data_IF_670932499040
#
_entry.id   IF_670932499040
#
_cell.length_a   1.000
_cell.length_b   1.000
_cell.length_c   1.000
_cell.angle_alpha   90.00
_cell.angle_beta   90.00
_cell.angle_gamma   90.00
#
_symmetry.space_group_name_H-M   'P 1'
#
loop_
_entity.id
_entity.type
_entity.pdbx_description
1 polymer ?
#
# COMPACT_ATOMS: atom_id res chain seq x y z
N UNK A 1 2.08 -23.37 -3.60
CA UNK A 1 1.33 -23.66 -2.76
C UNK A 1 0.52 -21.81 -2.56
N UNK A 2 -0.06 -22.28 -2.00
CA UNK A 2 -1.71 -20.87 -1.56
C UNK A 2 -2.83 -21.78 -2.09
N UNK A 3 -3.28 -23.47 -2.83
CA UNK A 3 -5.01 -23.64 -3.02
C UNK A 3 -5.59 -23.40 -2.04
N UNK A 4 -5.31 -23.41 -0.71
CA UNK A 4 -5.83 -23.10 0.47
C UNK A 4 -5.89 -21.93 1.45
N UNK A 5 -7.20 -21.27 1.78
CA UNK A 5 -6.89 -20.23 2.71
C UNK A 5 -7.00 -20.54 3.99
N UNK A 6 -7.76 -22.07 4.75
CA UNK A 6 -7.74 -22.09 5.84
C UNK A 6 -7.67 -24.01 5.79
N UNK A 7 -7.01 -24.58 7.28
CA UNK A 7 -6.75 -25.92 6.95
C UNK A 7 -7.54 -26.14 8.49
N UNK A 8 -8.13 -26.88 8.52
CA UNK A 8 -8.31 -26.79 10.25
C UNK A 8 -8.91 -28.24 10.59
N UNK A 9 -7.77 -28.56 11.48
CA UNK A 9 -8.08 -30.48 11.93
C UNK A 9 -8.85 -30.90 12.82
N UNK A 10 -9.71 -31.13 12.79
CA UNK A 10 -10.80 -31.42 14.03
C UNK A 10 -10.27 -33.00 14.63
N UNK A 11 -10.24 -33.41 15.93
CA UNK A 11 -10.34 -34.34 16.36
C UNK A 11 -12.05 -34.66 17.04
N UNK A 12 -12.77 -36.23 16.12
CA UNK A 12 -13.82 -35.94 16.55
C UNK A 12 -14.06 -36.62 17.91
N UNK A 13 -13.52 -37.84 17.90
CA UNK A 13 -13.77 -38.67 18.53
C UNK A 13 -12.28 -39.57 18.93
N UNK A 14 -12.14 -40.19 20.48
CA UNK A 14 -10.45 -40.47 20.98
C UNK A 14 -11.39 -42.13 21.42
N UNK A 15 -10.78 -43.37 21.11
CA UNK A 15 -11.21 -44.49 21.76
C UNK A 15 -9.79 -45.12 21.70
N UNK A 16 -9.81 -45.90 22.70
CA UNK A 16 -8.63 -47.15 23.33
C UNK A 16 -8.22 -48.01 21.49
N UNK A 17 -9.04 -48.00 20.63
CA UNK A 17 -8.96 -48.32 19.25
C UNK A 17 -8.05 -47.37 18.59
N UNK A 18 -7.96 -45.84 18.75
CA UNK A 18 -7.37 -45.00 17.81
C UNK A 18 -8.16 -43.76 17.94
N UNK A 19 -7.87 -42.58 16.85
CA UNK A 19 -8.73 -41.40 16.87
C UNK A 19 -9.43 -40.91 15.83
N UNK A 20 -10.76 -40.15 16.01
CA UNK A 20 -10.99 -40.46 14.15
C UNK A 20 -10.85 -38.28 14.10
N UNK A 21 -10.35 -38.37 12.82
CA UNK A 21 -9.91 -36.73 13.05
C UNK A 21 -10.57 -35.98 11.46
N UNK A 22 -11.01 -35.13 11.17
CA UNK A 22 -11.70 -34.91 10.14
C UNK A 22 -10.83 -33.67 9.57
N UNK A 23 -10.42 -33.66 8.76
CA UNK A 23 -9.80 -32.36 8.00
C UNK A 23 -10.49 -31.25 7.74
N UNK A 24 -10.76 -29.95 7.58
CA UNK A 24 -11.66 -29.55 6.85
C UNK A 24 -10.78 -28.14 6.10
N UNK A 25 -11.17 -28.44 4.92
CA UNK A 25 -10.24 -27.41 4.10
C UNK A 25 -11.14 -26.56 3.13
N UNK A 26 -10.36 -25.29 3.31
CA UNK A 26 -10.91 -23.92 2.41
C UNK A 26 -10.15 -23.73 1.13
N UNK A 27 -10.91 -23.79 0.65
CA UNK A 27 -9.91 -22.83 -0.81
C UNK A 27 -10.31 -21.85 -1.17
N UNK A 28 -8.52 -21.44 -1.54
CA UNK A 28 -8.69 -19.82 -2.13
C UNK A 28 -9.73 -19.60 -3.09
N UNK A 29 -10.20 -18.75 -3.37
CA UNK A 29 -11.21 -17.99 -4.15
C UNK A 29 -10.15 -18.00 -5.45
N UNK A 30 -10.95 -18.02 -6.65
CA UNK A 30 -10.24 -17.67 -7.73
C UNK A 30 -10.56 -15.55 -8.08
N UNK A 31 -10.13 -14.89 -8.02
CA UNK A 31 -9.65 -13.69 -8.68
C UNK A 31 -10.70 -13.53 -9.79
N UNK A 32 -12.08 -13.04 -10.01
CA UNK A 32 -12.43 -12.79 -11.22
C UNK A 32 -11.87 -11.00 -11.47
N UNK A 33 -12.06 -9.64 -10.60
CA UNK A 33 -11.77 -8.33 -10.79
C UNK A 33 -11.38 -7.68 -9.38
N UNK A 34 -10.71 -7.10 -9.84
CA UNK A 34 -10.31 -5.98 -8.91
C UNK A 34 -10.53 -4.69 -9.39
N UNK A 35 -11.59 -3.91 -7.86
CA UNK A 35 -12.81 -3.02 -8.08
C UNK A 35 -12.30 -2.10 -7.55
N UNK A 36 -12.04 -0.68 -7.95
CA UNK A 36 -11.94 0.78 -6.38
C UNK A 36 -12.80 1.54 -6.33
N UNK A 37 -13.26 2.11 -5.59
CA UNK A 37 -14.17 2.99 -5.09
C UNK A 37 -13.20 3.61 -4.51
N UNK A 38 -14.45 5.19 -4.17
CA UNK A 38 -13.64 6.24 -3.83
C UNK A 38 -12.35 6.99 -4.45
N UNK A 39 -11.97 6.96 -5.31
CA UNK A 39 -10.75 7.27 -5.82
C UNK A 39 -11.00 8.61 -6.88
N UNK A 40 -10.37 9.85 -7.37
CA UNK A 40 -9.70 10.66 -8.35
C UNK A 40 -8.86 10.40 -8.90
N UNK A 41 -8.07 9.30 -8.90
CA UNK A 41 -6.70 8.72 -9.47
C UNK A 41 -6.89 7.46 -10.65
N UNK A 42 -5.97 7.74 -11.67
CA UNK A 42 -6.98 6.07 -12.70
C UNK A 42 -6.26 5.15 -12.42
N UNK A 43 -7.12 4.51 -12.14
CA UNK A 43 -7.10 2.97 -11.85
C UNK A 43 -5.95 2.58 -12.45
N UNK A 44 -6.05 2.63 -13.39
CA UNK A 44 -4.66 1.53 -14.14
C UNK A 44 -3.13 1.86 -13.49
N UNK A 45 -2.78 2.86 -12.79
CA UNK A 45 -1.28 3.11 -11.89
C UNK A 45 -1.52 2.00 -10.90
N UNK A 46 -2.37 1.56 -10.18
CA UNK A 46 -2.79 0.70 -9.36
C UNK A 46 -2.45 -1.18 -9.79
N UNK A 47 -3.45 -0.73 -11.16
CA UNK A 47 -3.23 -2.62 -11.28
C UNK A 47 -2.27 -2.59 -11.82
N UNK A 48 -1.02 -1.71 -12.28
CA UNK A 48 0.00 -2.44 -12.64
C UNK A 48 1.15 -2.66 -11.43
N UNK A 49 0.91 -2.40 -10.33
CA UNK A 49 1.79 -2.39 -9.24
C UNK A 49 1.26 -3.32 -8.51
N UNK A 50 -0.06 -3.80 -8.49
CA UNK A 50 -0.46 -4.90 -7.57
C UNK A 50 -0.44 -5.99 -7.92
N UNK A 51 -0.25 -7.48 -7.12
CA UNK A 51 -0.16 -8.71 -7.70
C UNK A 51 -1.32 -9.50 -7.53
N UNK A 52 -2.22 -8.87 -8.02
CA UNK A 52 -3.73 -9.16 -8.55
C UNK A 52 -4.22 -9.65 -9.27
N UNK A 53 -4.39 -10.86 -9.98
CA UNK A 53 -4.70 -10.92 -11.26
C UNK A 53 -5.84 -11.74 -11.63
N UNK A 54 -7.13 -11.04 -12.47
CA UNK A 54 -7.82 -12.15 -13.00
C UNK A 54 -7.52 -13.22 -13.14
N UNK A 55 -8.27 -14.42 -13.02
CA UNK A 55 -8.12 -15.40 -13.04
C UNK A 55 -7.08 -16.86 -12.60
N UNK A 56 -6.56 -15.91 -11.76
CA UNK A 56 -5.64 -16.50 -10.46
C UNK A 56 -6.17 -16.19 -8.55
N UNK A 57 -5.65 -17.60 -8.48
CA UNK A 57 -6.12 -17.78 -6.90
C UNK A 57 -5.73 -16.46 -6.23
N UNK A 58 -6.38 -16.01 -5.33
CA UNK A 58 -6.26 -15.22 -4.43
C UNK A 58 -5.70 -15.74 -3.33
N UNK A 59 -4.16 -15.88 -2.94
CA UNK A 59 -3.58 -16.12 -1.97
C UNK A 59 -3.38 -15.37 -0.60
N UNK A 60 -3.06 -16.35 0.31
CA UNK A 60 -3.28 -15.50 1.89
C UNK A 60 -1.96 -13.90 1.71
N UNK A 61 -2.94 -13.29 2.17
CA UNK A 61 -2.07 -12.18 2.31
C UNK A 61 -1.90 -11.25 1.13
N UNK A 62 -2.06 -11.93 -0.01
CA UNK A 62 -2.22 -10.77 -1.36
C UNK A 62 -3.15 -9.75 -1.20
N UNK A 63 -4.55 -9.66 -0.68
CA UNK A 63 -4.97 -8.15 -0.60
C UNK A 63 -4.35 -7.38 0.44
N UNK A 64 -3.86 -7.97 1.69
CA UNK A 64 -3.54 -6.87 2.31
C UNK A 64 -1.93 -6.59 2.15
N UNK A 65 -1.01 -6.88 1.19
CA UNK A 65 0.10 -6.34 0.47
C UNK A 65 -0.11 -5.52 -0.80
N UNK A 66 -1.26 -5.62 -1.60
CA UNK A 66 -2.06 -4.90 -2.80
C UNK A 66 -2.86 -3.33 -1.73
N UNK A 67 -3.73 -4.00 -0.53
CA UNK A 67 -3.25 -2.39 0.41
C UNK A 67 -2.54 -1.76 0.67
N UNK A 68 -1.32 -2.31 1.14
CA UNK A 68 -0.17 -1.74 1.45
C UNK A 68 0.70 -0.65 0.01
N UNK A 69 0.26 -1.37 -0.64
CA UNK A 69 0.87 -1.06 -2.21
C UNK A 69 0.25 -0.02 -2.61
N UNK A 70 -1.24 -0.07 -2.97
CA UNK A 70 -1.92 1.63 -3.08
C UNK A 70 -1.68 2.52 -2.01
N UNK A 71 -1.70 2.15 -0.76
CA UNK A 71 -1.48 3.13 0.76
C UNK A 71 0.13 4.03 0.03
N UNK A 72 0.83 2.96 -0.46
CA UNK A 72 2.32 3.46 -0.62
C UNK A 72 1.99 4.36 -1.62
N UNK A 73 1.61 4.40 -2.60
CA UNK A 73 1.27 4.99 -4.01
C UNK A 73 0.87 6.15 -3.46
N UNK A 74 -0.50 6.12 -2.83
CA UNK A 74 -1.07 7.43 -2.14
C UNK A 74 -0.36 8.56 -1.40
N UNK A 75 1.16 7.95 -0.86
CA UNK A 75 1.44 8.52 -0.12
C UNK A 75 2.52 9.70 -0.51
N UNK A 76 3.33 8.78 -1.83
CA UNK A 76 4.24 9.15 -2.78
C UNK A 76 3.60 10.85 -3.15
N UNK A 77 2.10 10.27 -3.84
CA UNK A 77 1.31 11.53 -3.74
C UNK A 77 0.90 12.72 -3.32
N UNK A 78 0.91 12.37 -2.06
CA UNK A 78 1.07 13.55 -0.69
C UNK A 78 -0.35 13.07 0.25
N UNK A 79 -1.18 12.03 -0.49
CA UNK A 79 -2.05 11.65 0.43
C UNK A 79 -1.72 10.87 1.78
N UNK A 80 -1.48 11.44 2.90
CA UNK A 80 -0.65 10.72 4.24
C UNK A 80 -1.38 10.11 4.73
N UNK A 81 -3.00 10.38 4.75
CA UNK A 81 -3.92 10.37 5.18
C UNK A 81 -5.54 9.72 4.90
N UNK A 82 -4.66 9.02 4.00
CA UNK A 82 -5.54 7.55 2.77
C UNK A 82 -5.88 7.07 3.71
N UNK A 83 -7.09 6.38 3.56
CA UNK A 83 -7.44 5.60 4.22
C UNK A 83 -8.70 4.32 2.92
N UNK A 84 -7.95 3.25 3.25
CA UNK A 84 -7.77 2.22 2.41
C UNK A 84 -8.36 0.96 3.15
N UNK A 85 -9.76 0.36 3.08
CA UNK A 85 -10.29 -1.23 3.38
C UNK A 85 -10.45 -1.72 2.19
N UNK A 86 -10.34 -2.67 2.08
CA UNK A 86 -10.43 -4.09 1.07
C UNK A 86 -11.26 -5.10 1.55
N UNK A 87 -11.96 -5.44 0.70
CA UNK A 87 -13.02 -7.21 1.08
C UNK A 87 -12.62 -7.37 -0.08
N UNK A 88 -12.99 -9.05 0.00
CA UNK A 88 -13.67 -10.20 -0.88
C UNK A 88 -15.15 -10.01 -0.85
N UNK A 89 -15.12 -10.04 -1.98
CA UNK A 89 -17.26 -9.49 -2.74
C UNK A 89 -17.26 -11.03 -3.26
N UNK A 90 -18.57 -11.57 -3.29
CA UNK A 90 -19.51 -12.42 -4.65
C UNK A 90 -19.49 -10.93 -5.90
N UNK A 91 -19.40 -11.17 -6.60
CA UNK A 91 -19.64 -10.64 -7.91
C UNK A 91 -21.34 -10.29 -8.41
N UNK A 92 -21.79 -9.33 -8.33
CA UNK A 92 -23.02 -8.94 -8.01
C UNK A 92 -24.17 -9.80 -9.26
N UNK A 93 -23.67 -9.92 -10.45
CA UNK A 93 -24.67 -10.78 -11.04
C UNK A 93 -24.48 -12.57 -11.36
N UNK A 94 -24.20 -13.08 -9.88
CA UNK A 94 -23.66 -14.54 -9.85
C UNK A 94 -24.32 -15.30 -8.68
N UNK A 95 -24.96 -16.09 -9.06
CA UNK A 95 -25.84 -17.33 -8.56
C UNK A 95 -24.64 -17.89 -7.73
N UNK A 96 -24.82 -17.79 -6.20
CA UNK A 96 -23.31 -18.47 -5.36
C UNK A 96 -23.20 -19.70 -5.12
N UNK A 97 -22.27 -20.49 -5.73
CA UNK A 97 -21.76 -21.60 -5.14
C UNK A 97 -20.86 -21.64 -4.86
N UNK A 98 -19.90 -22.63 -4.27
CA UNK A 98 -18.57 -22.77 -3.64
C UNK A 98 -17.58 -22.85 -4.26
N UNK A 99 -17.23 -22.57 -5.66
CA UNK A 99 -16.26 -22.70 -6.69
C UNK A 99 -16.36 -21.36 -7.52
N UNK A 100 -16.79 -20.37 -7.09
CA UNK A 100 -17.20 -19.00 -8.02
C UNK A 100 -16.08 -18.43 -7.52
N UNK A 101 -15.83 -17.16 -9.01
CA UNK A 101 -15.13 -16.44 -8.53
C UNK A 101 -14.95 -15.23 -7.41
N UNK A 102 -14.43 -14.58 -7.17
CA UNK A 102 -14.76 -13.22 -5.90
C UNK A 102 -14.12 -11.97 -6.82
N UNK A 103 -14.74 -11.00 -6.67
CA UNK A 103 -14.17 -9.46 -6.95
C UNK A 103 -13.39 -9.60 -4.98
N UNK A 104 -11.95 -8.24 -5.62
CA UNK A 104 -11.37 -7.86 -4.43
C UNK A 104 -11.88 -6.30 -4.89
N UNK A 105 -12.41 -5.60 -3.32
CA UNK A 105 -12.86 -4.19 -3.25
C UNK A 105 -12.25 -3.67 -2.48
N UNK A 106 -11.39 -2.27 -3.72
CA UNK A 106 -11.09 -1.45 -2.42
C UNK A 106 -11.69 -0.37 -2.66
N UNK A 107 -12.03 0.27 -1.39
CA UNK A 107 -12.81 1.54 -0.86
C UNK A 107 -11.67 2.49 -0.43
N UNK A 108 -11.63 3.50 -0.82
CA UNK A 108 -10.47 4.61 -1.16
C UNK A 108 -11.25 6.40 -0.29
N UNK A 109 -10.56 6.25 1.05
CA UNK A 109 -10.81 7.80 0.95
C UNK A 109 -9.78 8.41 1.48
N UNK A 110 -9.54 9.17 0.18
CA UNK A 110 -8.73 9.66 -0.21
C UNK A 110 -7.96 10.97 0.46
N UNK A 111 -8.77 11.87 1.76
CA UNK A 111 -8.73 12.57 2.60
C UNK A 111 -7.58 13.72 1.59
N UNK A 112 -6.90 15.01 2.42
CA UNK A 112 -6.43 15.91 2.09
C UNK A 112 -5.32 15.35 1.25
N UNK A 113 -4.95 15.90 0.42
CA UNK A 113 -3.77 15.81 -0.20
C UNK A 113 -2.72 16.92 0.39
N UNK A 114 -1.36 16.96 0.81
CA UNK A 114 -0.61 17.63 1.64
C UNK A 114 0.31 17.90 0.44
N UNK A 115 1.37 19.31 0.42
CA UNK A 115 1.89 19.95 -0.38
C UNK A 115 3.23 20.47 0.99
N UNK A 116 4.63 20.77 0.14
CA UNK A 116 5.24 21.06 1.58
C UNK A 116 5.30 22.78 0.84
N UNK A 117 5.09 23.51 2.11
CA UNK A 117 4.84 24.81 2.06
C UNK A 117 6.12 25.89 2.63
N UNK A 118 6.58 24.87 3.48
CA UNK A 118 8.19 25.94 4.14
C UNK A 118 8.92 24.55 4.42
N UNK A 119 10.03 24.82 4.13
CA UNK A 119 11.01 24.43 5.12
C UNK A 119 12.34 25.11 5.58
N UNK A 120 12.32 25.01 7.21
CA UNK A 120 13.11 26.44 8.04
C UNK A 120 14.60 25.63 8.75
N UNK A 121 15.13 26.30 8.70
CA UNK A 121 16.80 25.27 9.42
C UNK A 121 17.01 26.33 10.11
N UNK A 122 17.19 25.99 11.71
CA UNK A 122 17.64 26.21 12.87
C UNK A 122 18.84 25.88 13.43
N UNK A 123 19.70 26.76 14.05
CA UNK A 123 20.86 26.14 14.70
C UNK A 123 22.13 26.14 13.52
N UNK A 124 21.77 26.44 12.18
CA UNK A 124 22.48 26.54 11.00
C UNK A 124 23.56 27.61 10.99
N UNK A 125 24.37 27.78 12.15
CA UNK A 125 25.76 28.70 11.85
C UNK A 125 26.74 28.99 10.90
N UNK A 126 27.02 27.67 10.60
CA UNK A 126 28.21 27.10 9.76
C UNK A 126 27.81 27.77 8.22
N UNK A 127 26.39 27.08 7.60
CA UNK A 127 26.11 27.36 6.43
C UNK A 127 24.81 28.49 6.59
N UNK A 128 24.24 28.71 5.56
CA UNK A 128 23.37 29.52 4.95
C UNK A 128 22.72 28.82 4.42
N UNK A 129 21.02 28.91 4.90
CA UNK A 129 20.19 28.26 4.41
C UNK A 129 19.86 27.89 2.75
N UNK A 130 20.50 28.82 2.46
CA UNK A 130 20.15 28.83 0.66
C UNK A 130 21.41 28.02 0.34
N UNK A 131 22.33 27.45 0.65
CA UNK A 131 23.15 26.37 0.61
C UNK A 131 22.95 25.19 1.13
N UNK A 132 21.99 24.89 2.45
CA UNK A 132 21.00 24.05 2.64
C UNK A 132 20.27 23.21 1.94
N UNK A 133 19.36 24.50 1.46
CA UNK A 133 18.53 24.44 0.66
C UNK A 133 18.46 23.38 -0.73
N UNK A 134 20.00 23.81 -0.93
CA UNK A 134 20.61 23.21 -2.47
C UNK A 134 21.15 21.33 -2.43
N UNK A 135 21.25 21.00 -0.97
CA UNK A 135 21.42 19.93 -0.35
C UNK A 135 20.61 19.10 -0.61
N UNK A 136 19.17 19.62 0.12
CA UNK A 136 17.94 18.92 -0.61
C UNK A 136 17.68 18.60 -1.89
N UNK A 137 17.74 17.80 -2.43
CA UNK A 137 18.03 17.82 -4.21
C UNK A 137 16.81 17.35 -4.21
N UNK A 138 16.10 16.41 -3.43
CA UNK A 138 14.42 16.11 -3.52
C UNK A 138 13.05 16.66 -3.39
N UNK A 139 13.49 16.98 -2.11
CA UNK A 139 12.55 17.84 -0.95
C UNK A 139 12.31 19.36 -1.29
N UNK A 140 11.91 19.66 -2.83
CA UNK A 140 11.56 21.24 -2.89
C UNK A 140 10.57 21.81 -2.72
N UNK A 141 10.43 23.08 -1.71
CA UNK A 141 9.65 24.12 -1.85
C UNK A 141 8.39 24.31 -2.96
N UNK A 142 7.03 24.47 -3.27
CA UNK A 142 6.36 25.00 -3.84
C UNK A 142 6.75 26.66 -3.88
N UNK A 143 7.36 27.04 -5.23
CA UNK A 143 7.50 28.48 -5.74
C UNK A 143 6.24 28.62 -6.33
N UNK A 144 6.12 29.83 -6.49
CA UNK A 144 4.69 30.41 -7.46
C UNK A 144 5.05 30.10 -8.88
N UNK A 145 6.32 29.80 -8.94
CA UNK A 145 6.60 29.82 -10.85
C UNK A 145 6.98 28.14 -10.95
N UNK A 146 7.01 27.44 -9.94
CA UNK A 146 7.20 26.17 -9.96
C UNK A 146 5.82 24.89 -9.87
N UNK A 147 5.31 25.38 -11.25
CA UNK A 147 4.35 24.28 -11.20
C UNK A 147 4.39 22.59 -11.33
N UNK A 148 5.76 22.21 -11.31
CA UNK A 148 6.22 21.09 -10.89
C UNK A 148 6.68 20.36 -10.02
N UNK A 149 6.53 21.10 -8.66
CA UNK A 149 7.01 20.44 -7.41
C UNK A 149 6.38 19.37 -7.09
N UNK A 150 7.28 18.34 -6.61
CA UNK A 150 6.57 17.01 -6.39
C UNK A 150 5.87 17.08 -4.99
N UNK A 151 4.98 16.67 -4.91
CA UNK A 151 3.82 16.42 -3.23
C UNK A 151 5.70 16.05 -2.19
N UNK A 152 5.12 16.71 -1.05
CA UNK A 152 5.81 15.81 0.23
C UNK A 152 6.35 14.42 -0.16
N UNK A 153 7.22 14.01 0.10
CA UNK A 153 7.26 12.46 0.24
C UNK A 153 8.26 12.26 1.53
N UNK A 154 7.79 11.85 2.53
CA UNK A 154 8.62 11.21 3.83
C UNK A 154 9.96 10.96 3.51
N UNK A 155 10.08 9.42 2.45
CA UNK A 155 11.34 8.58 1.98
C UNK A 155 12.02 9.89 1.32
N UNK A 156 11.86 10.39 0.36
CA UNK A 156 12.55 11.35 -0.09
C UNK A 156 13.43 12.28 0.52
N UNK A 157 12.62 13.01 1.59
CA UNK A 157 12.84 13.63 2.91
C UNK A 157 13.58 13.19 3.95
N UNK A 158 13.86 12.07 3.68
CA UNK A 158 14.85 11.27 4.74
C UNK A 158 16.10 11.02 4.27
N UNK A 159 16.11 10.51 2.75
CA UNK A 159 16.57 10.25 1.72
C UNK A 159 18.24 12.00 1.88
N UNK A 160 17.32 12.89 1.86
CA UNK A 160 17.40 14.59 1.82
C UNK A 160 18.27 14.96 3.39
N UNK A 161 17.68 14.23 4.40
CA UNK A 161 18.58 14.56 5.56
C UNK A 161 19.72 13.72 5.87
N UNK A 162 19.25 12.47 4.64
CA UNK A 162 20.73 11.56 5.30
C UNK A 162 21.73 12.63 4.04
N UNK A 163 21.56 12.90 3.27
CA UNK A 163 22.51 13.42 2.42
C UNK A 163 23.28 15.09 3.48
N UNK A 164 21.79 15.54 3.84
CA UNK A 164 22.57 16.72 4.82
C UNK A 164 23.55 16.32 5.85
N UNK A 165 23.35 15.20 6.31
CA UNK A 165 24.28 15.02 7.01
C UNK A 165 25.61 14.07 6.98
N UNK A 166 25.44 13.76 5.90
CA UNK A 166 26.60 13.14 5.13
C UNK A 166 27.64 14.81 4.65
N UNK A 167 26.76 15.85 3.89
CA UNK A 167 27.35 17.27 3.84
C UNK A 167 27.76 18.27 4.88
N UNK A 168 27.73 17.83 6.05
CA UNK A 168 28.11 18.37 7.12
C UNK A 168 29.28 17.53 7.83
N UNK A 169 29.43 16.51 7.57
CA UNK A 169 30.49 15.55 7.93
C UNK A 169 31.80 15.94 6.87
N UNK A 170 31.08 16.28 5.26
CA UNK A 170 32.52 16.43 4.72
C UNK A 170 33.08 17.81 4.57
N UNK A 171 31.96 18.64 5.23
CA UNK A 171 32.25 20.52 5.52
C UNK A 171 32.79 20.72 6.58
N UNK A 172 33.10 19.64 7.88
CA UNK A 172 33.77 19.80 9.38
C UNK A 172 34.04 18.80 9.78
#
# INVERSE_FOLDING_TARGET
LGLFEDVNIVLNNESQYGVEITIKVSESPILNQVLFEGMTVREGRFREKIELKSGQRIKPNSVEKATRKISEIYKEDGYYNVEISSSVVVPQDTIVRVDYPRDVLFTINENKRYKLKNIAFNGNKSFSERKLRRELANTKQKKWWTFWVKNFDPKTFTEDKEALSVFYQNEG
#
